data_IF_851607410159
#
_entry.id   IF_851607410159
#
_cell.length_a   1.000
_cell.length_b   1.000
_cell.length_c   1.000
_cell.angle_alpha   90.00
_cell.angle_beta   90.00
_cell.angle_gamma   90.00
#
_symmetry.space_group_name_H-M   'P 1'
#
loop_
_entity.id
_entity.type
_entity.pdbx_description
1 polymer ?
#
# COMPACT_ATOMS: atom_id res chain seq x y z
N UNK A 1 3.47 23.68 0.92
CA UNK A 1 2.89 22.94 0.89
C UNK A 1 2.95 21.53 0.44
N UNK A 2 2.82 20.40 1.90
CA UNK A 2 3.22 18.92 1.62
C UNK A 2 2.36 18.43 0.68
N UNK A 3 3.07 18.09 -0.54
CA UNK A 3 2.55 16.78 -1.03
C UNK A 3 2.27 15.51 -1.19
N UNK A 4 1.23 15.52 -0.17
CA UNK A 4 1.06 14.13 0.26
C UNK A 4 0.78 13.10 -1.19
N UNK A 5 1.70 12.27 -1.05
CA UNK A 5 1.03 11.31 -2.09
C UNK A 5 0.48 10.11 -1.70
N UNK A 6 -0.34 9.35 -2.46
CA UNK A 6 -1.41 8.42 -2.55
C UNK A 6 -0.78 7.23 -2.91
N UNK A 7 -0.50 5.86 -1.97
CA UNK A 7 -0.67 4.85 -2.04
C UNK A 7 -1.48 3.94 -2.42
N UNK A 8 -1.31 3.26 -3.72
CA UNK A 8 -2.62 1.96 -2.96
C UNK A 8 -1.50 0.62 -3.39
N UNK A 9 -2.08 -0.18 -2.74
CA UNK A 9 -1.66 -1.83 -3.10
C UNK A 9 -2.97 -2.75 -2.94
N UNK A 10 -3.59 -3.42 -4.27
CA UNK A 10 -4.40 -4.04 -4.13
C UNK A 10 -3.43 -5.86 -4.18
N UNK A 11 -3.94 -6.76 -3.49
CA UNK A 11 -3.74 -8.01 -2.86
C UNK A 11 -4.78 -8.87 -2.64
N UNK A 12 -4.24 -10.40 -3.51
CA UNK A 12 -5.39 -11.69 -2.77
C UNK A 12 -5.29 -11.65 -1.64
N UNK A 13 -7.09 -12.08 -0.77
CA UNK A 13 -6.71 -12.09 0.50
C UNK A 13 -6.27 -11.02 1.76
N UNK A 14 -7.05 -10.75 2.85
CA UNK A 14 -7.10 -10.03 3.76
C UNK A 14 -5.70 -9.94 4.51
N UNK A 15 -4.88 -11.33 4.48
CA UNK A 15 -3.59 -11.39 5.20
C UNK A 15 -2.39 -10.56 4.61
N UNK A 16 -2.53 -10.58 3.11
CA UNK A 16 -1.50 -10.40 2.25
C UNK A 16 -1.55 -8.62 2.44
N UNK A 17 -3.00 -8.17 1.98
CA UNK A 17 -3.12 -7.05 2.43
C UNK A 17 -2.41 -6.19 4.02
N UNK A 18 -2.73 -7.05 4.93
CA UNK A 18 -2.56 -6.84 6.18
C UNK A 18 -0.82 -6.59 5.88
N UNK A 19 -0.04 -7.91 5.56
CA UNK A 19 1.39 -7.68 5.60
C UNK A 19 1.62 -6.41 4.61
N UNK A 20 0.88 -5.83 3.56
CA UNK A 20 1.23 -4.96 2.68
C UNK A 20 1.32 -3.57 3.37
N UNK A 21 0.18 -3.43 4.11
CA UNK A 21 0.17 -2.42 4.96
C UNK A 21 0.75 -2.05 6.40
N UNK A 22 1.66 -2.83 6.39
CA UNK A 22 2.58 -2.86 7.73
C UNK A 22 4.22 -3.05 6.80
N UNK A 23 4.41 -3.19 5.72
CA UNK A 23 5.11 -3.13 5.31
C UNK A 23 5.51 -1.64 4.52
N UNK A 24 4.27 -0.58 4.13
CA UNK A 24 4.34 0.04 3.76
C UNK A 24 4.48 1.57 4.79
N UNK A 25 3.84 1.26 6.26
CA UNK A 25 3.72 2.02 7.28
C UNK A 25 5.67 1.93 8.34
N UNK A 26 6.38 0.66 7.78
CA UNK A 26 7.78 0.92 8.47
C UNK A 26 8.68 1.26 7.13
N UNK A 27 8.33 1.47 6.13
CA UNK A 27 9.15 1.77 4.93
C UNK A 27 9.26 3.40 4.46
N UNK A 28 8.29 3.62 5.15
CA UNK A 28 7.67 5.48 4.39
C UNK A 28 6.84 5.64 5.88
N UNK A 29 7.45 7.45 6.11
CA UNK A 29 6.11 8.14 7.13
C UNK A 29 4.90 8.34 6.68
N UNK A 30 4.10 7.41 5.96
CA UNK A 30 2.72 7.09 5.33
C UNK A 30 1.84 6.88 6.83
N UNK A 31 0.21 7.21 6.57
CA UNK A 31 -0.35 6.80 7.18
C UNK A 31 -1.27 5.94 6.18
N UNK A 32 -2.58 4.94 6.88
CA UNK A 32 -2.95 4.01 6.80
C UNK A 32 -4.48 5.03 6.47
N UNK A 33 -5.11 4.60 5.39
CA UNK A 33 -6.30 5.67 5.34
C UNK A 33 -7.57 4.47 5.40
N UNK A 34 -7.22 3.47 5.18
CA UNK A 34 -8.13 2.62 4.80
C UNK A 34 -8.08 1.04 3.96
N UNK A 35 -8.80 0.25 4.02
CA UNK A 35 -8.64 -0.83 3.33
C UNK A 35 -10.14 -1.05 2.28
N UNK A 36 -10.36 -1.10 1.24
CA UNK A 36 -11.53 -1.53 0.45
C UNK A 36 -11.52 -3.19 -0.19
N UNK A 37 -12.96 -3.64 0.22
CA UNK A 37 -12.54 -5.11 -0.44
C UNK A 37 -13.50 -4.59 -1.54
N UNK A 38 -12.85 -5.14 -3.04
CA UNK A 38 -13.13 -5.07 -4.17
C UNK A 38 -14.37 -5.69 -4.54
N UNK A 39 -14.35 -7.16 -4.21
CA UNK A 39 -14.97 -8.46 -4.48
C UNK A 39 -13.84 -10.03 -4.94
N UNK A 40 -14.51 -10.75 -5.42
CA UNK A 40 -13.46 -12.22 -5.89
C UNK A 40 -12.27 -12.02 -4.70
N UNK A 41 -12.38 -12.15 -3.79
CA UNK A 41 -10.96 -11.86 -2.63
C UNK A 41 -9.88 -11.15 -2.47
N UNK A 42 -10.30 -10.01 -3.78
CA UNK A 42 -9.42 -8.48 -4.04
C UNK A 42 -9.68 -7.69 -2.61
N UNK A 43 -8.46 -7.58 -1.57
CA UNK A 43 -8.39 -6.49 -0.73
C UNK A 43 -7.39 -5.42 -1.63
N UNK A 44 -8.11 -4.06 -1.57
CA UNK A 44 -6.80 -2.61 -1.45
C UNK A 44 -6.67 -2.11 -0.57
N UNK A 45 -5.54 -1.56 -0.18
CA UNK A 45 -4.87 -0.59 0.77
C UNK A 45 -4.81 0.37 0.41
N UNK A 46 -5.20 1.22 0.83
CA UNK A 46 -4.98 2.80 0.78
C UNK A 46 -4.21 3.48 2.09
N UNK A 47 -3.02 4.22 1.60
CA UNK A 47 -1.81 4.93 2.38
C UNK A 47 -1.69 6.28 1.93
N UNK A 48 -1.81 7.37 2.37
CA UNK A 48 -1.40 8.95 2.60
C UNK A 48 -0.06 9.47 3.05
N UNK A 49 0.85 10.33 2.70
CA UNK A 49 1.44 10.54 3.34
C UNK A 49 2.88 11.12 2.61
N UNK A 50 4.04 11.67 3.07
CA UNK A 50 5.24 11.98 2.27
C UNK A 50 5.79 10.94 1.92
N UNK A 51 5.83 10.29 0.46
CA UNK A 51 6.76 9.01 0.11
C UNK A 51 8.15 9.76 -0.85
N UNK A 52 8.71 11.00 -0.53
CA UNK A 52 9.56 11.82 -1.51
C UNK A 52 11.14 11.28 -0.37
N UNK A 53 10.54 10.41 1.04
CA UNK A 53 11.82 9.33 1.78
C UNK A 53 11.20 8.20 1.56
N UNK A 54 11.10 7.80 0.81
CA UNK A 54 11.07 6.30 0.88
C UNK A 54 12.04 5.61 0.71
N UNK A 55 12.53 4.50 1.96
CA UNK A 55 13.46 4.35 2.70
C UNK A 55 13.44 2.55 1.29
N UNK A 56 12.80 2.73 0.56
CA UNK A 56 12.80 1.37 -0.03
C UNK A 56 12.24 1.57 -1.79
N UNK A 57 12.38 0.88 -2.60
CA UNK A 57 11.77 1.20 -4.01
C UNK A 57 10.47 0.55 -4.03
N UNK A 58 9.26 0.21 -4.92
CA UNK A 58 8.17 0.14 -4.91
C UNK A 58 7.90 -0.94 -4.62
N UNK A 59 7.86 -1.87 -3.72
CA UNK A 59 7.42 -3.41 -3.13
C UNK A 59 7.00 -3.70 -4.20
N UNK A 60 7.46 -4.40 -4.76
CA UNK A 60 7.11 -5.89 -5.47
C UNK A 60 6.85 -6.84 -4.76
N UNK A 61 5.18 -6.68 -4.55
CA UNK A 61 4.78 -7.38 -3.30
C UNK A 61 4.98 -8.51 -3.83
N UNK A 62 4.90 -10.12 -3.22
CA UNK A 62 5.23 -11.57 -3.89
C UNK A 62 4.61 -11.98 -4.43
N UNK A 63 3.01 -11.04 -4.76
CA UNK A 63 2.12 -12.15 -5.11
C UNK A 63 2.27 -11.47 -6.80
N UNK A 64 1.73 -12.19 -7.84
CA UNK A 64 1.91 -11.57 -9.42
C UNK A 64 1.13 -10.17 -9.84
N UNK A 65 -0.10 -9.69 -8.72
CA UNK A 65 -1.42 -8.92 -8.92
C UNK A 65 -1.25 -7.47 -8.06
N UNK A 66 -0.14 -7.45 -7.67
CA UNK A 66 -0.16 -6.14 -6.28
C UNK A 66 0.79 -5.33 -7.07
N UNK A 67 0.16 -4.01 -7.80
CA UNK A 67 0.80 -3.09 -8.20
C UNK A 67 0.55 -1.74 -7.58
N UNK A 68 1.58 -1.08 -6.57
CA UNK A 68 1.97 0.05 -6.89
C UNK A 68 1.16 1.34 -7.83
N UNK A 69 0.04 1.75 -7.56
CA UNK A 69 -0.11 2.87 -8.22
C UNK A 69 0.27 4.03 -7.32
N UNK A 70 1.15 4.89 -8.61
CA UNK A 70 1.76 6.35 -7.86
C UNK A 70 0.64 7.26 -7.98
#
# INVERSE_FOLDING_TARGET
MQQEALGMVETKGLTAAIEAADAMVKSANVMLVGYEKIGSGLVTVIVRGDVARSKRPPMQVPQPHATWVK
#
